data_IF_966844689818
#
_entry.id   IF_966844689818
#
_cell.length_a   1.000
_cell.length_b   1.000
_cell.length_c   1.000
_cell.angle_alpha   90.00
_cell.angle_beta   90.00
_cell.angle_gamma   90.00
#
_symmetry.space_group_name_H-M   'P 1'
#
loop_
_entity.id
_entity.type
_entity.pdbx_description
1 polymer ?
#
# COMPACT_ATOMS: atom_id res chain seq x y z
N UNK A 1 -21.49 -1.95 4.86
CA UNK A 1 -19.90 -2.69 5.12
C UNK A 1 -19.25 -4.50 4.51
N UNK A 2 -20.73 -4.87 5.33
CA UNK A 2 -20.83 -6.46 5.54
C UNK A 2 -20.76 -6.98 4.25
N UNK A 3 -20.38 -7.70 3.43
CA UNK A 3 -20.68 -8.79 2.13
C UNK A 3 -21.21 -9.74 2.61
N UNK A 4 -22.35 -10.43 2.39
CA UNK A 4 -22.45 -11.85 2.39
C UNK A 4 -22.07 -13.41 1.83
N UNK A 5 -20.44 -13.60 2.39
CA UNK A 5 -19.95 -14.48 1.42
C UNK A 5 -18.54 -14.01 0.89
N UNK A 6 -17.98 -14.67 -0.46
CA UNK A 6 -16.87 -14.52 -0.88
C UNK A 6 -17.36 -13.88 -2.01
N UNK A 7 -17.07 -12.55 -3.07
CA UNK A 7 -17.87 -11.97 -3.92
C UNK A 7 -16.98 -12.54 -4.63
N UNK A 8 -17.33 -12.72 -6.00
CA UNK A 8 -16.93 -13.09 -7.62
C UNK A 8 -16.24 -11.79 -7.94
N UNK A 9 -14.99 -11.55 -8.07
CA UNK A 9 -14.61 -10.72 -9.02
C UNK A 9 -15.59 -9.61 -9.63
N UNK A 10 -15.83 -10.22 -10.43
CA UNK A 10 -17.28 -9.18 -11.05
C UNK A 10 -18.05 -8.70 -10.45
N UNK A 11 -18.64 -9.22 -9.19
CA UNK A 11 -18.98 -8.31 -8.14
C UNK A 11 -18.45 -7.77 -7.55
N UNK A 12 -17.13 -8.14 -7.12
CA UNK A 12 -16.12 -7.24 -6.48
C UNK A 12 -16.25 -5.81 -6.75
N UNK A 13 -15.81 -5.93 -8.44
CA UNK A 13 -15.40 -5.00 -9.29
C UNK A 13 -16.77 -3.55 -9.77
N UNK A 14 -17.94 -4.38 -9.44
CA UNK A 14 -18.98 -3.33 -10.06
C UNK A 14 -19.59 -2.77 -8.68
N UNK A 15 -19.59 -3.78 -7.27
CA UNK A 15 -19.96 -2.71 -6.10
C UNK A 15 -19.36 -2.21 -5.33
N UNK A 16 -17.62 -2.43 -5.54
CA UNK A 16 -17.22 -1.79 -4.63
C UNK A 16 -15.68 -1.54 -5.05
N UNK A 17 -14.83 -1.75 -6.01
CA UNK A 17 -13.71 -1.47 -6.23
C UNK A 17 -13.95 -0.16 -7.97
N UNK A 18 -15.09 0.41 -8.32
CA UNK A 18 -15.33 0.62 -9.18
C UNK A 18 -15.94 2.40 -8.89
N UNK A 19 -16.77 1.81 -7.84
CA UNK A 19 -17.29 3.05 -7.08
C UNK A 19 -16.51 3.71 -5.88
N UNK A 20 -15.74 2.82 -5.78
CA UNK A 20 -14.89 3.32 -4.86
C UNK A 20 -15.17 3.26 -3.56
N UNK A 21 -15.91 2.06 -3.07
CA UNK A 21 -16.47 1.81 -1.75
C UNK A 21 -16.12 0.91 -0.57
N UNK A 22 -15.62 1.27 0.81
CA UNK A 22 -15.12 0.00 1.49
C UNK A 22 -16.24 -1.10 1.46
N UNK A 23 -15.75 -2.13 1.83
CA UNK A 23 -16.34 -3.63 2.30
C UNK A 23 -15.40 -4.45 3.29
N UNK A 24 -16.65 -4.81 3.89
CA UNK A 24 -16.28 -5.88 5.37
C UNK A 24 -16.22 -7.02 4.32
N UNK A 25 -15.35 -8.11 4.08
CA UNK A 25 -15.54 -9.41 3.70
C UNK A 25 -15.32 -10.26 5.15
N UNK A 26 -16.05 -11.42 4.76
CA UNK A 26 -15.96 -12.22 5.81
C UNK A 26 -15.30 -13.47 5.67
N UNK A 27 -14.75 -13.64 6.86
CA UNK A 27 -13.78 -14.93 7.15
C UNK A 27 -13.20 -15.92 6.22
N UNK A 28 -14.60 -16.35 5.01
CA UNK A 28 -14.72 -17.58 3.99
C UNK A 28 -13.41 -17.24 3.13
N UNK A 29 -12.99 -15.87 2.86
CA UNK A 29 -12.37 -15.25 1.71
C UNK A 29 -10.53 -15.96 1.71
N UNK A 30 -10.51 -16.51 3.10
CA UNK A 30 -8.72 -16.57 3.64
C UNK A 30 -8.97 -17.69 4.27
N UNK A 31 -9.96 -18.87 4.46
CA UNK A 31 -10.18 -19.90 5.15
C UNK A 31 -8.92 -21.27 5.23
N UNK A 32 -8.57 -20.92 3.63
CA UNK A 32 -7.30 -21.76 3.23
C UNK A 32 -5.89 -21.36 3.32
N UNK A 33 -5.69 -20.10 4.19
CA UNK A 33 -4.35 -19.63 4.43
C UNK A 33 -3.63 -20.46 5.45
N UNK A 34 -2.34 -20.66 4.92
CA UNK A 34 -1.67 -21.42 6.39
C UNK A 34 -1.67 -20.96 7.88
N UNK A 35 -1.39 -19.31 7.54
CA UNK A 35 -1.12 -18.81 8.92
C UNK A 35 -2.95 -18.49 9.54
N UNK A 36 -4.03 -18.75 9.18
CA UNK A 36 -5.04 -18.83 9.64
C UNK A 36 -4.98 -20.33 10.57
N UNK A 37 -4.08 -21.29 10.68
CA UNK A 37 -3.48 -22.29 11.36
C UNK A 37 -2.32 -22.50 12.18
N UNK A 38 -1.45 -21.92 11.47
CA UNK A 38 -0.36 -22.10 11.73
C UNK A 38 -0.11 -21.01 12.82
N UNK A 39 -0.61 -19.90 12.78
CA UNK A 39 -0.01 -18.74 13.97
C UNK A 39 -1.19 -18.97 14.84
N UNK A 40 -2.12 -19.45 14.86
CA UNK A 40 -3.41 -19.75 16.29
C UNK A 40 -2.93 -20.83 16.42
N UNK A 41 -3.50 -20.46 17.69
CA UNK A 41 -3.61 -22.03 18.84
C UNK A 41 -5.20 -21.76 19.22
N UNK A 42 -6.09 -23.34 19.24
CA UNK A 42 -7.25 -23.21 19.54
C UNK A 42 -7.08 -23.84 21.15
N UNK A 43 -7.61 -22.87 22.29
CA UNK A 43 -7.81 -23.06 23.31
C UNK A 43 -9.25 -23.38 23.59
N UNK A 44 -9.89 -24.55 24.28
CA UNK A 44 -11.06 -24.81 24.26
C UNK A 44 -11.77 -24.07 25.53
N UNK A 45 -10.64 -23.32 25.93
CA UNK A 45 -11.53 -22.30 27.26
C UNK A 45 -11.70 -20.59 26.19
N UNK A 46 -11.35 -20.40 25.62
CA UNK A 46 -11.38 -19.04 24.63
C UNK A 46 -12.35 -19.37 23.62
N UNK A 47 -13.37 -18.33 23.14
CA UNK A 47 -13.88 -18.54 21.60
C UNK A 47 -13.13 -17.93 20.97
N UNK A 48 -12.18 -17.46 20.97
CA UNK A 48 -11.27 -16.11 19.87
C UNK A 48 -9.71 -17.32 20.13
N UNK A 49 -9.07 -17.04 19.00
CA UNK A 49 -7.61 -17.52 18.43
C UNK A 49 -6.62 -17.13 19.83
N UNK A 50 -5.76 -17.79 19.85
CA UNK A 50 -4.76 -16.92 20.80
C UNK A 50 -3.59 -17.17 19.28
N UNK A 51 -2.27 -16.39 19.64
CA UNK A 51 -0.89 -16.29 18.59
C UNK A 51 -0.51 -17.80 18.99
N UNK A 52 0.20 -18.29 18.33
CA UNK A 52 1.12 -19.11 18.18
C UNK A 52 2.43 -19.04 18.14
N UNK A 53 2.73 -18.23 19.54
CA UNK A 53 4.39 -17.38 19.43
C UNK A 53 5.44 -18.84 19.07
N UNK A 54 5.49 -19.86 19.91
CA UNK A 54 6.46 -20.69 19.53
C UNK A 54 6.63 -20.98 18.26
N UNK A 55 5.68 -21.17 17.05
CA UNK A 55 5.55 -21.62 15.60
C UNK A 55 6.12 -20.15 15.32
N UNK A 56 5.76 -19.22 15.35
CA UNK A 56 6.21 -17.54 14.88
C UNK A 56 7.92 -17.72 15.30
N UNK A 57 8.12 -17.93 16.29
CA UNK A 57 9.69 -17.65 16.92
C UNK A 57 10.19 -18.33 16.15
N UNK A 58 9.90 -19.98 15.90
CA UNK A 58 10.23 -20.90 15.19
C UNK A 58 10.78 -20.86 13.89
N UNK A 59 9.81 -20.30 13.44
CA UNK A 59 9.85 -20.17 11.89
C UNK A 59 10.57 -18.51 11.44
N UNK A 60 10.16 -17.24 12.24
CA UNK A 60 10.60 -15.74 11.83
C UNK A 60 11.29 -15.53 12.98
N UNK A 61 11.56 -15.52 13.89
CA UNK A 61 12.05 -15.49 15.43
C UNK A 61 13.41 -14.19 14.87
N UNK A 62 14.11 -15.00 14.25
CA UNK A 62 15.59 -14.36 13.69
C UNK A 62 15.46 -13.49 12.53
N UNK A 63 13.94 -13.13 11.46
CA UNK A 63 14.28 -12.13 10.38
C UNK A 63 14.16 -11.20 11.81
N UNK A 64 14.91 -9.88 11.44
CA UNK A 64 15.01 -8.53 11.58
C UNK A 64 13.26 -7.80 11.63
N UNK A 65 12.32 -6.93 12.25
CA UNK A 65 11.59 -6.34 12.05
C UNK A 65 11.80 -4.97 12.47
N UNK A 66 10.53 -3.83 11.93
CA UNK A 66 10.36 -2.69 12.07
C UNK A 66 9.32 -2.55 13.26
N UNK A 67 9.68 -1.70 14.54
CA UNK A 67 8.64 -1.88 15.71
C UNK A 67 8.89 -0.26 15.90
N UNK A 68 7.60 0.11 15.64
CA UNK A 68 6.76 1.38 16.09
C UNK A 68 6.55 1.47 18.04
N UNK A 69 7.41 2.32 18.51
CA UNK A 69 6.78 2.81 19.71
C UNK A 69 5.76 3.70 19.96
N UNK A 70 4.28 3.15 20.11
CA UNK A 70 2.92 4.29 19.95
C UNK A 70 2.94 4.84 21.34
N UNK A 71 3.94 4.88 22.42
CA UNK A 71 4.14 5.60 23.35
C UNK A 71 5.15 6.75 23.12
N UNK A 72 6.15 6.46 22.13
CA UNK A 72 6.97 7.31 22.05
C UNK A 72 7.02 8.40 20.55
N UNK A 73 7.13 9.41 20.45
CA UNK A 73 7.24 10.32 19.27
C UNK A 73 8.56 10.56 19.13
N UNK A 74 9.36 10.91 17.81
CA UNK A 74 10.19 10.92 17.41
C UNK A 74 10.64 12.66 16.90
N UNK A 75 11.76 13.14 16.54
CA UNK A 75 11.92 14.74 16.31
C UNK A 75 10.81 15.33 15.00
N UNK A 76 9.85 14.72 14.84
CA UNK A 76 9.14 15.05 13.84
C UNK A 76 7.71 14.53 14.62
N UNK A 77 7.15 13.92 15.20
CA UNK A 77 6.38 13.71 15.86
C UNK A 77 5.47 12.30 15.28
N UNK A 78 6.58 11.79 14.51
CA UNK A 78 5.48 10.40 14.32
C UNK A 78 6.35 9.66 15.54
N UNK A 79 5.65 7.99 15.23
CA UNK A 79 5.46 7.17 16.16
C UNK A 79 7.36 6.96 16.03
N UNK A 80 8.06 6.57 17.16
CA UNK A 80 9.61 6.46 17.09
C UNK A 80 9.70 4.64 16.25
N UNK A 81 10.53 4.80 16.07
CA UNK A 81 11.12 3.23 15.18
C UNK A 81 12.01 2.88 15.62
N UNK A 82 12.45 1.37 15.93
CA UNK A 82 13.48 0.70 15.98
C UNK A 82 13.77 -0.80 14.91
N UNK A 83 14.79 -1.20 14.34
CA UNK A 83 14.96 -2.45 13.96
C UNK A 83 15.71 -3.45 15.22
N UNK A 84 14.84 -4.41 15.08
CA UNK A 84 15.74 -5.56 16.49
C UNK A 84 14.10 -7.13 15.66
N UNK A 85 15.19 -8.14 16.08
CA UNK A 85 14.95 -9.36 16.07
C UNK A 85 13.59 -9.65 16.50
N UNK A 86 12.50 -10.15 15.74
CA UNK A 86 11.39 -10.25 15.93
C UNK A 86 11.23 -11.11 17.24
N UNK A 87 12.00 -12.21 17.54
CA UNK A 87 11.82 -12.86 18.66
C UNK A 87 12.18 -11.57 20.21
N UNK A 88 13.03 -10.78 20.12
CA UNK A 88 13.13 -10.30 20.99
C UNK A 88 11.77 -8.74 21.05
N UNK A 89 11.02 -8.92 19.98
CA UNK A 89 9.88 -8.09 20.43
C UNK A 89 8.90 -9.08 21.32
N UNK A 90 8.55 -10.37 20.44
CA UNK A 90 7.71 -10.82 21.60
C UNK A 90 8.04 -11.36 23.00
N UNK A 91 9.88 -11.57 23.30
CA UNK A 91 9.77 -11.49 24.53
C UNK A 91 9.68 -10.22 25.42
N UNK A 92 9.74 -9.13 24.62
CA UNK A 92 9.28 -7.72 25.61
C UNK A 92 7.68 -7.96 25.61
N UNK A 93 6.84 -8.64 24.69
CA UNK A 93 5.57 -8.47 25.00
C UNK A 93 5.27 -9.14 25.90
N UNK A 94 5.90 -10.62 26.09
CA UNK A 94 5.92 -11.76 27.32
C UNK A 94 5.89 -11.15 28.57
N UNK A 95 6.89 -9.90 28.35
CA UNK A 95 7.35 -9.53 30.10
C UNK A 95 6.07 -8.07 30.13
N UNK A 96 5.47 -7.68 29.37
CA UNK A 96 4.52 -6.85 29.68
C UNK A 96 5.16 -5.27 29.02
N UNK A 97 6.63 -5.59 28.89
CA UNK A 97 7.07 -3.90 28.93
C UNK A 97 7.19 -3.62 27.03
N UNK A 98 6.42 -4.73 26.46
CA UNK A 98 6.44 -4.53 24.92
C UNK A 98 4.56 -3.83 24.67
N UNK A 99 4.20 -3.34 25.07
CA UNK A 99 2.59 -3.02 25.40
C UNK A 99 2.51 -1.88 24.32
N UNK A 100 3.38 -1.18 24.47
CA UNK A 100 3.50 0.10 23.27
C UNK A 100 4.19 -0.36 21.84
N UNK A 101 4.51 -1.58 21.81
CA UNK A 101 5.20 -1.61 20.75
C UNK A 101 4.07 -2.73 19.78
N UNK A 102 4.60 -2.05 18.27
CA UNK A 102 3.61 -2.83 16.87
C UNK A 102 4.73 -2.77 15.98
N UNK A 103 4.88 -3.86 16.26
CA UNK A 103 5.83 -4.27 14.37
C UNK A 103 4.53 -4.12 13.51
N UNK A 104 5.25 -2.84 12.46
CA UNK A 104 4.58 -2.22 11.41
C UNK A 104 5.62 -2.61 10.44
N UNK A 105 4.90 -2.82 9.25
CA UNK A 105 5.42 -2.90 7.83
C UNK A 105 6.57 -3.48 7.71
N UNK A 106 6.17 -4.87 7.96
CA UNK A 106 7.38 -5.93 8.03
C UNK A 106 7.18 -6.95 6.51
N UNK A 107 7.92 -6.87 5.64
CA UNK A 107 7.79 -7.41 4.54
C UNK A 107 8.28 -9.00 4.46
N UNK A 108 7.30 -9.73 5.48
CA UNK A 108 7.80 -11.30 5.87
C UNK A 108 7.56 -11.85 4.44
N UNK A 109 6.90 -11.36 3.52
CA UNK A 109 6.73 -12.19 2.33
C UNK A 109 7.94 -12.05 1.40
N UNK A 110 8.18 -11.11 0.78
CA UNK A 110 9.28 -10.71 0.26
C UNK A 110 10.79 -11.50 1.28
N UNK A 111 10.82 -11.72 2.75
CA UNK A 111 11.79 -12.00 3.19
C UNK A 111 11.56 -13.56 3.35
N UNK A 112 10.68 -14.62 2.93
CA UNK A 112 10.73 -15.52 2.59
C UNK A 112 10.62 -15.99 1.20
N UNK A 113 10.15 -15.55 0.20
CA UNK A 113 10.51 -15.36 -1.36
C UNK A 113 12.03 -15.51 -1.34
N UNK A 114 12.88 -14.79 -0.47
CA UNK A 114 13.89 -14.36 -0.78
C UNK A 114 14.91 -15.90 0.03
N UNK A 115 14.53 -16.30 1.12
CA UNK A 115 14.97 -17.54 1.28
C UNK A 115 14.52 -18.84 0.50
N UNK A 116 13.47 -18.92 -0.35
CA UNK A 116 12.88 -19.77 -0.90
C UNK A 116 14.13 -19.89 -2.12
N UNK A 117 14.36 -18.56 -2.70
CA UNK A 117 15.48 -18.67 -4.30
C UNK A 117 16.56 -19.09 -3.23
N UNK A 118 17.29 -18.85 -1.99
CA UNK A 118 18.79 -18.93 -1.84
C UNK A 118 18.70 -20.93 -1.29
N UNK A 119 17.88 -21.31 -0.89
CA UNK A 119 17.95 -22.49 -0.87
C UNK A 119 17.20 -23.60 -1.17
N UNK A 120 17.89 -24.48 -2.72
CA UNK A 120 17.37 -25.64 -3.25
C UNK A 120 16.13 -26.66 -1.99
N UNK A 121 16.78 -26.71 -1.33
CA UNK A 121 15.93 -27.57 0.16
C UNK A 121 14.84 -27.17 0.79
N UNK A 122 14.47 -25.91 0.81
CA UNK A 122 13.82 -24.79 1.61
C UNK A 122 12.07 -26.13 1.26
N UNK A 123 11.38 -26.09 2.40
CA UNK A 123 10.00 -26.67 2.05
C UNK A 123 8.71 -25.86 2.70
N UNK A 124 9.51 -24.98 2.66
CA UNK A 124 8.35 -23.48 2.93
C UNK A 124 7.19 -23.43 1.62
N UNK A 125 6.21 -23.08 2.47
CA UNK A 125 4.65 -23.09 1.80
C UNK A 125 4.48 -21.62 2.35
N UNK A 126 3.96 -20.55 1.05
CA UNK A 126 3.91 -19.19 1.42
C UNK A 126 2.65 -19.75 2.42
N UNK A 127 2.49 -18.73 3.10
CA UNK A 127 1.62 -18.96 4.85
C UNK A 127 0.35 -17.85 4.29
N UNK A 128 -0.06 -17.85 3.15
CA UNK A 128 -1.40 -16.86 2.35
C UNK A 128 -0.97 -17.18 0.66
N UNK A 129 -2.27 -16.60 0.07
CA UNK A 129 -2.47 -16.55 -0.81
C UNK A 129 -2.80 -15.37 -1.64
N UNK A 130 -2.58 -14.30 -2.34
CA UNK A 130 -3.60 -13.41 -2.82
C UNK A 130 -4.94 -14.07 -3.32
N UNK A 131 -5.91 -13.12 -2.29
CA UNK A 131 -7.47 -13.54 -2.84
C UNK A 131 -7.67 -12.96 -4.67
N UNK A 132 -8.43 -13.67 -4.89
CA UNK A 132 -9.11 -13.40 -6.43
C UNK A 132 -9.32 -12.36 -6.90
N UNK A 133 -10.10 -11.81 -5.93
CA UNK A 133 -10.76 -10.45 -6.07
C UNK A 133 -9.68 -9.31 -5.83
N UNK A 134 -8.16 -9.33 -5.49
CA UNK A 134 -7.38 -8.91 -5.11
C UNK A 134 -6.19 -8.94 -6.26
N UNK A 135 -6.36 -9.85 -7.18
CA UNK A 135 -4.71 -10.33 -7.89
C UNK A 135 -4.47 -9.37 -8.79
N UNK A 136 -5.48 -8.65 -9.38
CA UNK A 136 -5.09 -7.66 -10.26
C UNK A 136 -4.55 -6.21 -10.13
N UNK A 137 -3.40 -6.69 -9.43
CA UNK A 137 -2.22 -5.51 -8.74
C UNK A 137 -0.92 -6.02 -9.47
N UNK A 138 -1.11 -3.96 -10.19
CA UNK A 138 -0.25 -3.98 -10.98
C UNK A 138 1.44 -3.31 -9.90
N UNK A 139 1.06 -3.08 -8.50
CA UNK A 139 2.01 -2.25 -7.81
C UNK A 139 2.95 -3.55 -7.68
N UNK A 140 2.38 -4.68 -7.14
CA UNK A 140 3.54 -5.76 -6.29
C UNK A 140 4.03 -6.35 -7.88
N UNK A 141 2.67 -6.63 -8.96
CA UNK A 141 3.44 -7.35 -10.05
C UNK A 141 4.60 -6.52 -10.82
N UNK A 142 4.58 -5.12 -10.65
CA UNK A 142 6.21 -4.43 -10.90
C UNK A 142 7.12 -4.69 -10.39
N UNK A 143 6.76 -4.53 -8.60
CA UNK A 143 7.88 -4.87 -7.81
C UNK A 143 8.91 -6.02 -7.50
N UNK A 144 7.72 -7.02 -7.67
CA UNK A 144 8.31 -8.32 -7.92
C UNK A 144 9.12 -8.54 -8.66
N UNK A 145 9.07 -8.00 -10.27
CA UNK A 145 9.79 -8.26 -11.44
C UNK A 145 11.16 -7.84 -11.19
N UNK A 146 10.69 -6.19 -10.60
CA UNK A 146 12.22 -5.28 -11.14
C UNK A 146 12.65 -4.91 -10.03
N UNK A 147 12.32 -5.36 -8.80
CA UNK A 147 13.03 -4.53 -7.21
C UNK A 147 13.37 -5.49 -6.30
N UNK A 148 13.86 -5.17 -5.03
CA UNK A 148 14.30 -6.52 -3.85
C UNK A 148 12.92 -5.94 -2.97
N UNK A 149 11.80 -4.74 -3.40
CA UNK A 149 10.92 -4.83 -2.14
C UNK A 149 9.55 -4.88 -2.78
N UNK A 150 8.65 -4.81 -1.57
CA UNK A 150 6.96 -5.41 -2.21
C UNK A 150 6.79 -4.11 -1.09
N UNK A 151 4.89 -4.29 -1.43
CA UNK A 151 4.00 -3.68 -0.95
C UNK A 151 3.03 -4.57 0.09
N UNK A 152 3.56 -5.79 0.47
CA UNK A 152 3.13 -6.64 1.73
C UNK A 152 3.44 -6.98 2.83
N UNK A 153 2.58 -6.65 3.26
CA UNK A 153 3.19 -6.23 5.05
C UNK A 153 1.99 -7.05 5.87
N UNK A 154 2.80 -7.52 7.01
CA UNK A 154 2.49 -8.46 8.34
C UNK A 154 2.74 -6.81 9.39
N UNK A 155 1.96 -7.04 10.12
CA UNK A 155 1.52 -6.38 11.26
C UNK A 155 1.09 -6.65 12.98
N UNK A 156 1.96 -6.47 13.69
CA UNK A 156 1.36 -7.46 14.84
C UNK A 156 1.96 -5.73 16.06
N UNK A 157 0.40 -6.50 16.85
CA UNK A 157 0.40 -5.17 17.56
C UNK A 157 0.29 -5.41 19.08
N UNK A 158 0.44 -5.38 20.26
CA UNK A 158 0.12 -5.18 21.60
C UNK A 158 -1.46 -4.53 21.46
N UNK A 159 -2.39 -4.75 22.48
CA UNK A 159 -3.65 -4.51 22.96
C UNK A 159 -3.30 -2.64 22.70
N UNK A 160 -4.47 -1.75 22.11
CA UNK A 160 -4.47 -0.34 22.37
C UNK A 160 -3.05 0.15 21.22
N UNK A 161 -2.35 -0.50 20.91
CA UNK A 161 -1.30 -0.15 19.31
C UNK A 161 -2.48 0.55 18.58
N UNK A 162 -2.08 1.37 17.52
CA UNK A 162 -2.82 1.53 16.37
C UNK A 162 -2.09 2.53 15.45
N UNK A 163 -2.54 2.50 13.98
CA UNK A 163 -1.96 3.48 12.74
C UNK A 163 -2.36 4.30 13.11
N UNK A 164 -1.81 6.15 13.36
CA UNK A 164 -2.57 7.27 12.91
C UNK A 164 -3.11 7.93 12.00
N UNK A 165 -4.61 8.51 11.71
CA UNK A 165 -5.04 9.11 11.10
C UNK A 165 -3.95 9.11 9.41
N UNK A 166 -4.32 8.21 8.44
CA UNK A 166 -3.50 8.84 7.03
C UNK A 166 -4.03 8.13 6.07
N UNK A 167 -3.89 8.78 4.69
CA UNK A 167 -4.17 7.79 3.59
C UNK A 167 -2.82 7.07 3.02
N UNK A 168 -3.49 5.82 2.17
CA UNK A 168 -2.59 5.22 1.78
C UNK A 168 -1.51 5.66 1.04
N UNK A 169 -0.75 5.72 0.74
CA UNK A 169 0.61 6.25 -0.68
C UNK A 169 0.19 6.08 -1.88
N UNK A 170 0.03 7.20 -2.14
CA UNK A 170 -0.43 7.40 -3.83
C UNK A 170 -1.77 7.35 -4.22
N UNK A 171 -2.31 7.57 -3.16
CA UNK A 171 -4.13 6.84 -3.12
C UNK A 171 -3.73 5.31 -3.98
N UNK A 172 -3.15 4.40 -3.16
CA UNK A 172 -3.23 3.35 -3.53
C UNK A 172 -4.72 2.61 -2.54
N UNK A 173 -5.03 1.26 -3.46
CA UNK A 173 -6.20 0.46 -2.87
C UNK A 173 -5.29 -0.06 -1.59
N UNK A 174 -5.77 -0.15 -0.61
CA UNK A 174 -5.44 -1.69 0.49
C UNK A 174 -6.32 -2.45 0.88
N UNK A 175 -5.69 -3.40 1.03
CA UNK A 175 -6.65 -4.92 1.84
C UNK A 175 -5.99 -4.92 3.12
N UNK A 176 -6.96 -5.26 4.19
CA UNK A 176 -6.20 -6.19 5.46
C UNK A 176 -6.96 -7.08 5.92
N UNK A 177 -6.77 -8.44 6.01
CA UNK A 177 -6.94 -9.66 6.55
C UNK A 177 -6.44 -9.84 8.15
N UNK A 178 -7.18 -9.60 9.00
CA UNK A 178 -7.05 -9.80 10.36
C UNK A 178 -6.86 -11.30 10.63
N UNK A 179 -5.58 -11.39 11.17
CA UNK A 179 -5.55 -12.96 11.64
C UNK A 179 -5.95 -13.51 12.94
N UNK A 180 -5.61 -12.51 13.70
CA UNK A 180 -5.93 -13.13 15.06
C UNK A 180 -6.53 -11.38 15.85
N UNK A 181 -7.46 -11.53 16.98
CA UNK A 181 -7.53 -10.28 17.83
C UNK A 181 -8.71 -9.63 16.79
N UNK A 182 -9.28 -8.33 17.73
CA UNK A 182 -10.10 -7.34 16.93
C UNK A 182 -9.63 -5.96 16.41
N UNK A 183 -10.24 -5.29 15.50
CA UNK A 183 -9.45 -3.93 14.95
C UNK A 183 -10.91 -3.33 14.99
N UNK A 184 -10.68 -2.06 15.41
CA UNK A 184 -11.58 -0.64 14.64
C UNK A 184 -10.66 0.06 14.03
N UNK A 185 -11.92 0.44 12.70
CA UNK A 185 -11.58 1.39 11.74
C UNK A 185 -12.08 2.16 11.86
N UNK A 186 -11.29 3.23 11.61
CA UNK A 186 -12.37 5.08 11.27
C UNK A 186 -12.29 5.31 9.61
N UNK A 187 -13.09 4.77 9.05
CA UNK A 187 -12.71 5.47 7.69
C UNK A 187 -13.39 6.48 7.03
N UNK A 188 -12.47 7.71 6.46
CA UNK A 188 -13.08 8.79 6.01
C UNK A 188 -13.44 9.10 4.72
N UNK A 189 -14.42 9.27 4.08
CA UNK A 189 -14.51 9.05 2.42
C UNK A 189 -13.93 10.79 2.23
N UNK A 190 -13.16 10.51 0.60
CA UNK A 190 -12.44 11.67 0.46
C UNK A 190 -13.19 12.65 0.33
N UNK A 191 -14.37 13.28 0.21
CA UNK A 191 -15.20 14.37 0.36
C UNK A 191 -15.02 14.81 1.97
N UNK A 192 -14.86 14.27 2.52
CA UNK A 192 -14.89 14.63 4.17
C UNK A 192 -13.23 15.12 4.80
N UNK A 193 -12.21 15.12 3.40
CA UNK A 193 -10.51 15.19 3.99
C UNK A 193 -10.63 16.45 4.63
N UNK A 194 -11.40 17.84 4.05
CA UNK A 194 -10.91 19.46 4.48
C UNK A 194 -11.61 19.06 5.94
N UNK A 195 -12.78 18.26 6.38
CA UNK A 195 -12.87 18.12 7.72
C UNK A 195 -10.97 17.80 8.93
N UNK A 196 -10.52 16.83 8.20
CA UNK A 196 -9.53 16.25 8.95
C UNK A 196 -8.23 17.25 9.17
N UNK A 197 -8.00 18.40 8.72
CA UNK A 197 -6.95 19.26 8.18
C UNK A 197 -7.15 20.58 8.76
N UNK A 198 -5.83 20.67 9.60
CA UNK A 198 -5.68 21.96 10.85
C UNK A 198 -6.34 23.27 9.24
N UNK A 199 -6.80 23.87 9.77
CA UNK A 199 -7.66 25.14 9.08
C UNK A 199 -6.65 26.21 8.64
N UNK A 200 -5.43 26.07 8.68
CA UNK A 200 -3.94 26.71 8.11
C UNK A 200 -2.62 26.11 8.11
N UNK A 201 -2.93 25.06 8.06
CA UNK A 201 -1.57 23.95 8.00
C UNK A 201 -2.22 22.97 7.24
N UNK A 202 -1.06 22.41 6.48
CA UNK A 202 -1.30 21.03 5.49
C UNK A 202 -0.89 19.49 6.99
N UNK A 203 -1.46 19.77 7.81
CA UNK A 203 -1.50 19.19 9.08
C UNK A 203 -2.74 17.89 9.22
N UNK A 204 -3.46 16.84 8.69
CA UNK A 204 -4.01 16.39 9.83
C UNK A 204 -3.93 16.25 10.60
N UNK A 205 -5.52 15.33 11.37
CA UNK A 205 -5.77 14.68 12.77
C UNK A 205 -4.69 13.84 12.64
N UNK A 206 -3.85 13.56 13.78
CA UNK A 206 -3.51 12.82 14.40
C UNK A 206 -3.91 11.09 14.85
N UNK A 207 -4.87 11.56 15.69
CA UNK A 207 -5.46 10.26 16.26
C UNK A 207 -7.13 10.78 16.63
N UNK A 208 -7.93 10.48 15.82
CA UNK A 208 -8.96 10.86 15.70
C UNK A 208 -10.25 10.50 17.04
N UNK A 209 -9.59 9.27 17.74
CA UNK A 209 -9.60 9.20 19.35
C UNK A 209 -9.65 10.56 20.66
N UNK A 210 -8.63 11.32 19.92
CA UNK A 210 -8.26 12.52 21.08
C UNK A 210 -8.19 13.52 19.69
N UNK A 211 -9.34 14.37 19.22
CA UNK A 211 -8.43 15.92 18.61
C UNK A 211 -8.77 16.92 19.33
N UNK A 212 -8.00 18.31 19.07
CA UNK A 212 -7.96 19.48 19.65
C UNK A 212 -9.05 20.01 18.74
N UNK A 213 -10.27 20.29 19.61
CA UNK A 213 -11.27 21.28 18.76
C UNK A 213 -10.75 22.82 18.33
N UNK A 214 -9.78 23.19 19.22
CA UNK A 214 -8.98 24.57 18.78
C UNK A 214 -8.35 24.30 17.40
N UNK A 215 -7.69 23.34 16.96
CA UNK A 215 -6.23 23.21 16.46
C UNK A 215 -7.38 22.61 14.63
N UNK A 216 -8.51 21.87 15.25
CA UNK A 216 -9.49 21.09 13.97
C UNK A 216 -11.05 21.47 14.49
N UNK A 217 -10.89 22.69 14.33
CA UNK A 217 -12.20 23.69 14.53
C UNK A 217 -13.67 22.68 13.58
N UNK A 218 -13.14 22.04 12.52
CA UNK A 218 -14.22 21.53 11.75
C UNK A 218 -14.47 20.38 11.60
N UNK A 219 -13.94 19.40 12.36
CA UNK A 219 -13.70 18.10 12.88
C UNK A 219 -14.27 17.22 13.24
N UNK A 220 -15.74 18.12 13.86
CA UNK A 220 -17.05 17.43 14.13
C UNK A 220 -18.23 17.37 13.05
N UNK A 221 -17.88 17.99 11.68
CA UNK A 221 -18.13 18.04 10.70
C UNK A 221 -18.40 16.58 10.30
N UNK A 222 -16.69 15.86 10.60
CA UNK A 222 -16.87 15.14 10.04
C UNK A 222 -17.55 13.82 10.36
N UNK A 223 -17.74 12.49 9.27
CA UNK A 223 -19.21 11.73 9.83
C UNK A 223 -18.32 10.33 8.90
N UNK A 224 -17.55 9.58 10.21
CA UNK A 224 -16.75 8.43 9.41
C UNK A 224 -17.29 7.15 9.50
N UNK A 225 -17.04 6.49 8.76
CA UNK A 225 -17.58 5.10 9.26
C UNK A 225 -16.54 3.86 9.92
N UNK A 226 -17.67 3.92 10.80
CA UNK A 226 -16.54 2.99 12.10
C UNK A 226 -16.83 1.74 12.34
N UNK A 227 -15.81 0.91 11.99
CA UNK A 227 -16.40 -0.53 11.93
C UNK A 227 -15.02 -1.74 13.00
N UNK A 228 -15.58 -2.52 13.17
CA UNK A 228 -14.84 -3.42 13.88
C UNK A 228 -14.70 -4.68 13.22
N UNK A 229 -13.77 -5.00 13.05
CA UNK A 229 -13.01 -6.36 12.13
C UNK A 229 -12.73 -7.24 13.00
N UNK A 230 -13.23 -8.29 13.13
CA UNK A 230 -12.95 -9.51 14.05
C UNK A 230 -12.22 -11.03 13.02
N UNK A 231 -11.80 -12.01 13.60
CA UNK A 231 -10.46 -12.91 13.01
C UNK A 231 -11.53 -13.41 12.47
N UNK A 232 -10.61 -12.97 11.00
CA UNK A 232 -10.28 -13.45 9.77
C UNK A 232 -11.05 -12.54 8.48
N UNK A 233 -11.45 -11.51 8.97
CA UNK A 233 -12.38 -10.95 8.68
C UNK A 233 -11.57 -9.60 7.26
N UNK A 234 -11.71 -9.63 6.06
CA UNK A 234 -10.50 -9.16 5.11
C UNK A 234 -11.83 -7.53 5.14
N UNK A 235 -10.74 -6.67 5.49
CA UNK A 235 -11.42 -5.10 5.23
C UNK A 235 -10.84 -4.56 3.39
N UNK A 236 -11.56 -4.30 2.63
CA UNK A 236 -10.87 -3.03 1.48
C UNK A 236 -11.23 -1.72 1.60
N UNK A 237 -9.96 -0.76 1.57
CA UNK A 237 -9.94 0.39 1.69
C UNK A 237 -9.65 0.71 0.24
N UNK A 238 -10.59 1.67 0.08
CA UNK A 238 -11.02 1.98 -1.22
C UNK A 238 -9.68 3.32 -1.23
N UNK A 239 -9.50 3.88 -2.80
CA UNK A 239 -8.10 4.50 -2.77
C UNK A 239 -8.34 6.03 -2.57
N UNK A 240 -7.95 7.32 -1.62
CA UNK A 240 -8.31 8.33 -1.23
C UNK A 240 -8.78 8.31 -0.10
N UNK A 241 -9.30 7.21 0.69
CA UNK A 241 -9.86 7.05 1.85
C UNK A 241 -8.91 7.24 2.87
N UNK A 242 -9.20 8.08 3.88
CA UNK A 242 -8.24 8.68 5.07
C UNK A 242 -8.97 7.52 5.80
N UNK A 243 -7.52 7.19 7.15
CA UNK A 243 -8.21 6.00 7.79
C UNK A 243 -7.05 6.14 9.09
N UNK A 244 -7.98 5.66 9.79
CA UNK A 244 -6.97 5.32 11.53
C UNK A 244 -7.33 3.61 11.62
N UNK A 245 -6.43 2.88 12.39
CA UNK A 245 -6.55 1.58 12.61
C UNK A 245 -6.51 1.35 14.36
N UNK A 246 -6.83 0.76 15.44
CA UNK A 246 -6.14 0.89 16.62
C UNK A 246 -6.33 -1.20 16.62
N UNK A 247 -5.63 -1.22 17.17
CA UNK A 247 -5.35 -2.99 18.20
C UNK A 247 -6.88 -2.86 18.85
N UNK A 248 -8.07 -3.69 18.69
CA UNK A 248 -8.77 -3.39 19.97
C UNK A 248 -8.36 -5.14 21.09
N UNK A 249 -7.81 -5.54 20.83
CA UNK A 249 -7.22 -7.11 21.51
C UNK A 249 -5.48 -6.78 20.98
N UNK A 250 -4.58 -7.51 20.90
CA UNK A 250 -3.95 -8.03 20.61
C UNK A 250 -4.14 -8.74 18.99
N UNK A 251 -3.27 -8.29 18.20
CA UNK A 251 -3.94 -8.48 16.93
C UNK A 251 -2.47 -8.86 15.63
N UNK A 252 -2.64 -9.90 14.85
CA UNK A 252 -1.97 -9.65 13.49
C UNK A 252 -2.75 -9.76 12.45
N UNK A 253 -1.85 -8.75 11.87
CA UNK A 253 -2.80 -8.81 10.29
C UNK A 253 -1.83 -9.17 8.78
N UNK A 254 -2.42 -9.71 7.83
CA UNK A 254 -1.65 -9.30 6.35
C UNK A 254 -2.77 -8.48 5.61
N UNK A 255 -1.54 -7.38 4.75
CA UNK A 255 -1.84 -6.31 4.65
C UNK A 255 -1.58 -6.07 3.04
N UNK A 256 -1.93 -5.83 1.68
CA UNK A 256 -1.61 -5.30 0.68
C UNK A 256 -1.86 -3.79 0.44
N UNK A 257 -0.66 -3.15 -0.04
CA UNK A 257 -1.08 -1.76 -1.01
C UNK A 257 -0.79 -2.45 -2.10
N UNK A 258 -1.89 -2.07 -2.76
CA UNK A 258 -2.30 -2.18 -4.63
C UNK A 258 -2.71 -0.98 -5.24
N UNK A 259 -2.76 -1.27 -6.94
CA UNK A 259 -3.42 -0.36 -7.61
C UNK A 259 -3.47 -1.19 -8.84
N UNK A 260 -4.50 -0.57 -9.93
CA UNK A 260 -4.83 -1.22 -11.42
C UNK A 260 -5.36 -0.27 -12.23
N UNK A 261 -5.71 -0.23 -13.25
CA UNK A 261 -6.48 0.58 -14.72
C UNK A 261 -7.23 1.48 -13.63
N UNK A 262 -7.98 0.61 -12.69
CA UNK A 262 -9.16 1.67 -11.98
C UNK A 262 -9.21 3.00 -11.38
N UNK A 263 -7.48 2.56 -10.30
CA UNK A 263 -7.57 3.83 -9.68
C UNK A 263 -6.52 4.27 -10.40
N UNK A 264 -6.19 4.13 -11.83
CA UNK A 264 -4.78 4.78 -11.95
C UNK A 264 -5.18 6.33 -12.30
N UNK A 265 -6.02 6.84 -12.74
CA UNK A 265 -5.85 8.70 -12.29
C UNK A 265 -5.79 8.82 -10.83
N UNK A 266 -6.07 8.66 -10.19
CA UNK A 266 -6.03 9.07 -8.81
C UNK A 266 -4.63 8.63 -8.02
N UNK A 267 -3.86 7.33 -8.56
CA UNK A 267 -2.41 7.55 -8.68
C UNK A 267 -1.73 8.92 -9.69
N UNK A 268 -1.87 8.67 -10.52
CA UNK A 268 -1.55 9.99 -11.29
C UNK A 268 -1.39 11.14 -10.64
N UNK A 269 -2.56 11.46 -10.41
CA UNK A 269 -2.74 12.79 -9.90
C UNK A 269 -2.24 12.91 -8.90
N UNK A 270 -2.10 12.24 -7.98
CA UNK A 270 -1.30 12.11 -6.48
C UNK A 270 0.23 12.15 -7.08
N UNK A 271 0.63 11.45 -8.13
CA UNK A 271 2.12 12.20 -8.72
C UNK A 271 2.06 13.19 -8.62
N UNK A 272 1.56 14.04 -9.49
CA UNK A 272 1.30 15.29 -10.24
C UNK A 272 0.98 16.04 -8.84
N UNK A 273 0.33 15.98 -8.03
CA UNK A 273 0.01 17.10 -7.06
C UNK A 273 1.67 16.95 -6.03
N UNK A 274 2.56 15.54 -5.97
CA UNK A 274 3.91 15.44 -4.92
C UNK A 274 4.74 16.32 -5.75
N UNK A 275 4.81 16.33 -6.87
CA UNK A 275 5.63 16.64 -7.82
C UNK A 275 5.37 18.22 -7.67
N UNK A 276 4.74 18.93 -7.33
CA UNK A 276 4.23 20.43 -7.23
C UNK A 276 4.34 20.79 -5.53
N UNK A 277 4.24 19.94 -5.25
CA UNK A 277 4.68 20.07 -3.25
C UNK A 277 6.27 20.48 -3.43
N UNK A 278 6.81 19.21 -3.72
CA UNK A 278 8.15 19.44 -3.38
C UNK A 278 8.82 20.82 -4.42
N UNK A 279 8.14 21.41 -5.53
CA UNK A 279 8.88 22.24 -6.31
C UNK A 279 8.76 23.43 -5.19
N UNK A 280 7.33 23.53 -5.16
CA UNK A 280 7.16 24.24 -3.79
C UNK A 280 8.18 24.17 -2.59
N UNK A 281 8.42 23.13 -2.12
CA UNK A 281 9.26 23.47 -1.14
C UNK A 281 10.66 23.72 -1.45
N UNK A 282 10.89 23.37 -2.49
CA UNK A 282 12.26 23.49 -2.98
C UNK A 282 12.87 24.86 -3.57
N UNK A 283 11.25 25.92 -4.01
CA UNK A 283 11.97 27.50 -4.41
C UNK A 283 12.80 27.88 -3.90
N UNK A 284 13.57 28.03 -3.03
CA UNK A 284 15.18 28.27 -2.89
C UNK A 284 15.95 27.69 -3.15
N UNK A 285 16.16 26.12 -3.53
CA UNK A 285 17.24 25.71 -4.63
C UNK A 285 17.17 26.17 -6.24
N UNK A 286 15.55 26.00 -6.30
CA UNK A 286 14.87 26.71 -7.91
C UNK A 286 15.82 28.31 -8.13
N UNK A 287 15.68 29.05 -7.27
CA UNK A 287 16.38 30.47 -7.24
C UNK A 287 17.88 30.13 -7.47
N UNK A 288 18.63 29.42 -6.30
CA UNK A 288 20.19 29.50 -6.63
C UNK A 288 20.55 28.80 -7.99
N UNK A 289 20.02 27.69 -8.28
CA UNK A 289 19.89 27.25 -9.57
C UNK A 289 20.51 28.11 -10.93
N UNK A 290 18.62 29.06 -10.95
CA UNK A 290 18.72 29.97 -11.64
C UNK A 290 19.61 31.30 -11.69
N UNK A 291 20.21 31.42 -10.84
CA UNK A 291 21.02 32.71 -10.55
C UNK A 291 22.61 32.32 -11.46
N UNK A 292 23.23 31.04 -11.27
CA UNK A 292 24.30 30.66 -11.81
C UNK A 292 24.98 30.32 -12.46
N UNK A 293 23.72 30.16 -13.45
CA UNK A 293 23.72 29.36 -14.86
C UNK A 293 23.61 30.71 -16.14
N UNK A 294 24.32 30.66 -16.89
CA UNK A 294 23.69 31.98 -18.08
C UNK A 294 23.00 30.95 -19.27
N UNK A 295 22.70 29.70 -19.00
CA UNK A 295 22.13 28.76 -20.28
C UNK A 295 20.71 28.25 -19.50
N UNK A 296 20.11 27.10 -20.44
CA UNK A 296 18.90 26.25 -20.04
C UNK A 296 19.54 25.40 -19.19
N UNK A 297 20.90 24.49 -19.08
CA UNK A 297 21.20 23.72 -18.41
C UNK A 297 20.34 23.45 -17.14
N UNK A 298 20.34 24.37 -16.21
CA UNK A 298 19.91 24.47 -14.73
C UNK A 298 18.25 24.24 -14.69
N UNK A 299 17.88 24.13 -16.13
CA UNK A 299 16.23 23.27 -16.08
C UNK A 299 16.42 21.73 -15.51
N UNK A 300 17.38 21.28 -16.75
CA UNK A 300 17.35 19.81 -16.37
C UNK A 300 17.66 19.58 -15.33
N UNK A 301 18.56 19.96 -14.47
CA UNK A 301 19.08 19.51 -13.23
C UNK A 301 18.31 20.07 -11.96
N UNK A 302 17.36 20.86 -12.28
CA UNK A 302 15.91 21.40 -11.19
C UNK A 302 15.45 20.16 -11.24
N UNK A 303 14.98 19.83 -12.68
CA UNK A 303 14.27 18.91 -12.89
C UNK A 303 14.15 17.35 -12.34
N UNK A 304 15.63 17.31 -12.54
CA UNK A 304 16.52 15.67 -12.11
C UNK A 304 16.41 15.96 -10.52
N UNK A 305 16.48 17.68 -9.44
CA UNK A 305 16.67 17.20 -8.09
C UNK A 305 14.95 17.11 -7.65
N UNK A 306 13.85 17.72 -8.01
CA UNK A 306 12.87 17.55 -8.24
C UNK A 306 12.36 16.13 -8.10
N UNK A 307 12.46 15.40 -9.12
CA UNK A 307 11.99 14.33 -9.40
C UNK A 307 12.83 12.90 -8.29
N UNK A 308 14.41 13.06 -7.98
CA UNK A 308 15.13 12.61 -6.73
C UNK A 308 14.06 12.53 -5.41
N UNK A 309 13.85 14.29 -5.13
CA UNK A 309 13.20 14.29 -4.06
C UNK A 309 11.98 13.57 -3.84
N UNK A 310 11.23 13.87 -4.78
CA UNK A 310 9.73 13.25 -5.00
C UNK A 310 10.14 11.67 -4.95
N UNK A 311 10.44 10.82 -5.53
CA UNK A 311 11.32 9.78 -5.16
C UNK A 311 11.51 9.31 -3.85
N UNK A 312 12.32 10.25 -3.19
CA UNK A 312 12.71 9.47 -1.87
C UNK A 312 11.67 9.84 -0.96
N UNK A 313 10.76 11.15 -1.28
CA UNK A 313 9.97 11.34 -0.03
C UNK A 313 8.75 10.64 -0.15
N UNK A 314 7.78 10.53 -1.37
CA UNK A 314 7.18 9.51 -1.52
C UNK A 314 7.26 7.99 -1.85
N UNK A 315 8.53 7.46 -2.65
CA UNK A 315 9.01 6.65 -3.07
C UNK A 315 9.05 5.92 -4.73
N UNK A 316 7.96 6.73 -5.53
CA UNK A 316 8.01 6.65 -6.31
C UNK A 316 8.83 8.34 -7.31
N UNK A 317 9.18 7.95 -8.33
CA UNK A 317 8.41 9.60 -9.23
C UNK A 317 7.98 9.10 -10.55
N UNK A 318 8.13 10.09 -11.71
CA UNK A 318 7.25 9.60 -12.94
C UNK A 318 7.76 8.81 -13.80
N UNK A 319 9.59 8.41 -13.86
CA UNK A 319 10.10 6.98 -14.12
C UNK A 319 9.45 5.73 -13.53
N UNK A 320 9.31 5.51 -12.65
CA UNK A 320 8.53 4.43 -11.82
C UNK A 320 7.28 4.30 -11.86
N UNK A 321 6.82 4.96 -11.86
CA UNK A 321 5.22 5.08 -12.57
C UNK A 321 5.12 4.82 -14.17
N UNK A 322 5.54 5.06 -14.90
CA UNK A 322 5.45 4.50 -16.15
C UNK A 322 5.97 3.32 -16.77
N UNK A 323 7.06 2.71 -15.74
CA UNK A 323 7.83 1.83 -15.97
C UNK A 323 6.64 0.55 -15.30
N UNK A 324 6.34 0.92 -14.09
CA UNK A 324 4.71 -0.05 -13.73
C UNK A 324 3.53 -0.15 -14.54
N UNK A 325 3.60 1.17 -15.05
CA UNK A 325 2.56 1.21 -16.49
C UNK A 325 2.44 0.35 -17.49
N UNK A 326 3.64 0.87 -18.09
CA UNK A 326 4.66 0.29 -19.46
C UNK A 326 4.84 -1.93 -19.06
N UNK A 327 4.73 -2.12 -18.04
CA UNK A 327 5.31 -3.49 -17.29
C UNK A 327 3.26 -4.57 -17.49
N UNK A 328 2.50 -3.52 -16.84
CA UNK A 328 1.02 -4.01 -16.52
C UNK A 328 0.87 -3.94 -18.19
N UNK A 329 0.61 -2.68 -19.25
CA UNK A 329 0.40 -2.64 -20.49
C UNK A 329 1.01 -4.39 -21.49
N UNK A 330 1.91 -4.37 -21.18
CA UNK A 330 2.96 -5.54 -21.39
C UNK A 330 1.85 -7.07 -21.51
N UNK A 331 1.79 -7.05 -20.47
CA UNK A 331 0.90 -8.17 -19.43
C UNK A 331 -0.45 -8.33 -19.65
N UNK A 332 -0.99 -7.40 -19.67
CA UNK A 332 -2.56 -7.20 -20.87
C UNK A 332 -2.33 -7.71 -22.09
N UNK A 333 -1.31 -6.78 -22.88
CA UNK A 333 -1.41 -7.21 -24.14
C UNK A 333 -0.95 -8.64 -24.75
N UNK A 334 -0.16 -9.16 -23.60
CA UNK A 334 0.21 -10.51 -24.02
C UNK A 334 -0.71 -11.62 -23.68
N UNK A 335 -1.06 -12.53 -24.67
CA UNK A 335 -1.81 -13.74 -24.38
C UNK A 335 -1.10 -14.79 -23.41
N UNK A 336 -0.06 -14.74 -23.10
CA UNK A 336 1.05 -15.99 -22.72
C UNK A 336 1.72 -14.77 -21.48
N UNK A 337 1.51 -15.17 -20.17
CA UNK A 337 2.22 -14.39 -19.07
C UNK A 337 3.73 -14.77 -19.83
N UNK A 338 4.75 -14.01 -19.25
CA UNK A 338 6.01 -14.57 -18.98
C UNK A 338 6.26 -15.21 -18.34
N UNK A 339 6.19 -16.43 -18.31
CA UNK A 339 6.92 -17.67 -16.64
C UNK A 339 7.88 -17.43 -16.80
N UNK A 340 8.89 -17.07 -17.80
CA UNK A 340 10.25 -17.35 -17.84
C UNK A 340 11.22 -16.60 -16.94
N UNK A 341 10.25 -15.88 -15.85
CA UNK A 341 10.74 -14.61 -14.82
C UNK A 341 10.41 -14.60 -13.88
N UNK A 342 9.54 -15.29 -13.19
CA UNK A 342 8.78 -15.08 -12.37
C UNK A 342 9.22 -16.15 -11.34
N UNK A 343 9.73 -15.96 -10.36
CA UNK A 343 10.00 -16.77 -9.15
C UNK A 343 8.72 -16.74 -8.12
N UNK A 344 8.15 -15.55 -7.97
CA UNK A 344 7.40 -15.09 -7.17
C UNK A 344 6.37 -16.35 -6.84
N UNK A 345 5.93 -16.21 -5.91
CA UNK A 345 4.99 -17.23 -5.46
C UNK A 345 3.33 -16.70 -5.41
N UNK A 346 3.27 -15.12 -5.91
CA UNK A 346 2.28 -14.66 -6.15
C UNK A 346 1.84 -14.61 -7.26
N UNK A 347 0.91 -15.75 -8.02
CA UNK A 347 0.84 -15.32 -9.49
C UNK A 347 0.03 -13.71 -9.89
N UNK A 348 0.31 -13.63 -11.38
CA UNK A 348 -0.58 -12.77 -12.02
C UNK A 348 -1.88 -13.07 -12.45
N UNK A 349 -2.63 -12.25 -12.16
CA UNK A 349 -4.10 -11.79 -12.57
C UNK A 349 -4.51 -12.23 -13.61
N UNK A 350 -5.23 -13.77 -13.91
CA UNK A 350 -5.51 -14.22 -15.14
C UNK A 350 -7.05 -13.35 -15.84
N UNK A 351 -6.84 -13.42 -17.01
CA UNK A 351 -7.79 -12.21 -17.89
C UNK A 351 -9.27 -12.53 -17.06
N UNK A 352 -9.79 -13.21 -16.14
CA UNK A 352 -11.11 -13.34 -16.04
C UNK A 352 -10.73 -12.16 -14.55
N UNK A 353 -9.52 -12.04 -13.80
CA UNK A 353 -9.76 -11.33 -12.61
C UNK A 353 -9.21 -10.04 -13.07
N UNK A 354 -9.34 -9.78 -14.31
CA UNK A 354 -9.24 -7.90 -14.13
C UNK A 354 -10.06 -7.38 -15.33
N UNK A 355 -10.00 -5.93 -15.73
CA UNK A 355 -11.23 -5.47 -16.27
C UNK A 355 -10.61 -5.68 -17.94
N UNK A 356 -11.91 -5.01 -18.55
CA UNK A 356 -11.55 -5.71 -20.37
C UNK A 356 -10.64 -4.88 -20.83
N UNK A 357 -9.77 -5.20 -21.89
CA UNK A 357 -8.60 -4.44 -22.49
C UNK A 357 -8.97 -3.47 -22.45
N UNK A 358 -9.95 -3.03 -23.17
CA UNK A 358 -10.66 -1.90 -23.84
C UNK A 358 -10.28 -0.78 -22.81
N UNK A 359 -10.97 -1.18 -21.55
CA UNK A 359 -11.35 -0.41 -20.35
C UNK A 359 -10.06 -0.25 -19.90
N UNK A 360 -8.83 -0.67 -20.33
CA UNK A 360 -7.14 -0.93 -19.31
C UNK A 360 -6.61 0.20 -20.23
N UNK A 361 -7.09 0.04 -21.71
CA UNK A 361 -5.86 0.96 -22.30
C UNK A 361 -6.59 2.39 -22.46
N UNK A 362 -7.98 2.25 -22.25
CA UNK A 362 -8.42 4.06 -22.26
C UNK A 362 -7.70 4.86 -20.92
N UNK A 363 -7.63 3.68 -19.54
CA UNK A 363 -7.81 4.63 -18.46
C UNK A 363 -6.23 4.97 -18.54
N UNK A 364 -5.03 4.06 -19.30
CA UNK A 364 -3.74 4.51 -19.31
C UNK A 364 -3.80 6.03 -20.36
N UNK A 365 -4.77 5.84 -21.69
CA UNK A 365 -4.75 7.14 -22.32
C UNK A 365 -4.62 7.94 -21.88
N UNK A 366 -5.75 7.96 -21.48
CA UNK A 366 -6.40 9.79 -20.54
C UNK A 366 -4.97 10.16 -19.55
N UNK A 367 -4.54 9.39 -18.72
CA UNK A 367 -2.91 9.29 -18.74
C UNK A 367 -2.00 10.27 -19.10
N UNK A 368 -1.97 9.15 -20.07
CA UNK A 368 -0.64 9.36 -21.22
C UNK A 368 -1.13 10.54 -21.95
N UNK A 369 -2.23 10.89 -22.53
CA UNK A 369 -2.42 12.09 -23.15
C UNK A 369 -2.30 13.39 -21.99
N UNK A 370 -2.69 13.62 -20.89
CA UNK A 370 -2.40 14.57 -19.83
C UNK A 370 -0.47 14.93 -19.62
N UNK A 371 -0.47 13.61 -19.52
CA UNK A 371 1.40 13.59 -18.97
C UNK A 371 2.20 14.37 -20.39
N UNK A 372 1.73 14.14 -21.61
CA UNK A 372 2.16 14.69 -22.81
C UNK A 372 2.17 16.39 -22.71
N UNK A 373 1.11 16.98 -22.06
CA UNK A 373 1.20 18.37 -21.62
C UNK A 373 2.04 18.84 -21.05
N UNK A 374 2.53 18.11 -20.07
CA UNK A 374 3.39 18.49 -19.08
C UNK A 374 4.58 19.14 -19.80
N UNK A 375 5.47 19.76 -19.31
CA UNK A 375 7.29 20.67 -19.50
C UNK A 375 8.07 19.24 -20.15
N UNK A 376 8.00 20.00 -21.45
CA UNK A 376 9.21 18.73 -22.19
C UNK A 376 10.35 18.12 -21.27
N UNK A 377 11.21 18.87 -20.46
CA UNK A 377 11.89 18.16 -19.63
C UNK A 377 11.41 17.15 -18.49
N UNK A 378 10.03 17.35 -18.34
CA UNK A 378 9.43 16.15 -17.73
C UNK A 378 9.27 14.78 -18.41
N UNK A 379 9.20 15.04 -19.38
CA UNK A 379 9.21 13.73 -20.71
C UNK A 379 10.53 13.60 -21.27
N UNK A 380 11.77 13.92 -20.62
CA UNK A 380 12.71 13.28 -21.33
C UNK A 380 13.88 12.28 -21.00
N UNK A 381 14.62 11.84 -21.49
CA UNK A 381 15.72 10.81 -20.98
C UNK A 381 14.36 9.66 -20.81
N UNK A 382 14.82 8.91 -19.90
CA UNK A 382 14.50 7.52 -19.53
C UNK A 382 12.93 7.43 -19.47
N UNK A 383 12.52 8.60 -19.23
CA UNK A 383 10.69 8.97 -19.20
C UNK A 383 10.41 8.73 -20.73
N UNK A 384 11.20 9.56 -21.24
CA UNK A 384 10.45 9.70 -23.06
C UNK A 384 10.28 7.96 -23.39
N UNK A 385 11.39 7.37 -23.36
CA UNK A 385 11.52 6.32 -23.76
C UNK A 385 10.50 4.88 -23.63
N UNK A 386 10.22 4.86 -22.06
CA UNK A 386 9.14 4.47 -21.48
C UNK A 386 7.33 4.70 -22.01
N UNK A 387 7.59 6.12 -22.26
CA UNK A 387 6.32 6.63 -22.54
C UNK A 387 6.08 6.55 -23.97
N UNK A 388 7.05 6.58 -25.19
CA UNK A 388 7.02 6.37 -26.06
C UNK A 388 6.55 4.92 -26.66
N UNK A 389 6.98 3.80 -26.02
CA UNK A 389 7.08 2.69 -25.91
C UNK A 389 5.45 2.44 -25.75
N UNK A 390 4.81 2.49 -24.37
CA UNK A 390 3.26 2.60 -24.47
C UNK A 390 2.62 3.73 -24.78
N UNK A 391 3.62 4.97 -25.65
CA UNK A 391 1.76 4.67 -27.07
C UNK A 391 1.97 4.33 -28.43
N UNK A 392 3.10 3.35 -28.69
CA UNK A 392 3.53 2.57 -29.73
C UNK A 392 2.35 1.15 -29.54
N UNK A 393 2.32 0.90 -28.06
CA UNK A 393 1.41 0.15 -27.28
C UNK A 393 -0.35 0.07 -28.05
N UNK A 394 -0.31 1.34 -27.34
CA UNK A 394 -1.59 1.91 -26.91
C UNK A 394 -2.21 1.58 -28.66
N UNK A 395 -0.68 2.39 -29.79
CA UNK A 395 -1.91 2.13 -31.21
C UNK A 395 -1.69 1.13 -31.90
N UNK A 396 -1.16 0.01 -31.56
CA UNK A 396 -1.25 -1.30 -32.11
C UNK A 396 -2.81 -1.85 -31.68
N UNK A 397 -2.89 -1.88 -30.20
CA UNK A 397 -3.96 -2.71 -29.69
C UNK A 397 -5.46 -1.55 -30.05
N UNK A 398 -5.58 -0.56 -30.42
CA UNK A 398 -6.40 -0.06 -30.93
C UNK A 398 -6.97 -0.55 -32.73
N UNK A 399 -6.02 -0.97 -33.06
CA UNK A 399 -5.98 -1.24 -34.59
C UNK A 399 -6.33 -3.42 -34.63
N UNK A 400 -6.11 -3.52 -33.76
CA UNK A 400 -6.63 -4.70 -33.12
C UNK A 400 -8.42 -4.93 -32.84
#
# INVERSE_FOLDING_TARGET
MHHRGTPSYKEFYLEFLCPNVPVLLNQSLTASWPARHNWTKHCAASKSAEVCWEYLIEQYGDLEVTVADCAKSDSFGNQARCAIPFRDVVQLWNTSEGKSLYVKDWHLAKQIELRLHNSASATHTSFYTTPDIFRDDWMNAYYTAHTEDDFRFVYIGAEGTFTPLHRDVYTSYSWSTNIIGRKRWWLFPPDQTRYLFMKHRKMSVYDVRNVDTKDFPEFHLARPIVVEQDEGETIFVPSGWYHQVENITHCISINHNWCNSVNLHSLYHSMCEKVVEVKEALQDVLEMLSHNQSDDEWKAEWTKIVQDVVKHDAGWNFLTFWRMVLYALRNVASPVPDLSTSKSVFPHAPPNLRPPIQFVTEQIRMCYDDFRLRDRRECEGEVLEVVTEIGAILTSLQLS
#
